data_IF_415838145404
#
_entry.id   IF_415838145404
#
_cell.length_a   1.000
_cell.length_b   1.000
_cell.length_c   1.000
_cell.angle_alpha   90.00
_cell.angle_beta   90.00
_cell.angle_gamma   90.00
#
_symmetry.space_group_name_H-M   'P 1'
#
loop_
_entity.id
_entity.type
_entity.pdbx_description
1 polymer ?
#
# COMPACT_ATOMS: atom_id res chain seq x y z
N UNK A 1 1.84 -68.75 27.79
CA UNK A 1 2.41 -68.02 26.37
C UNK A 1 2.00 -66.99 25.69
N UNK A 2 1.93 -65.83 26.30
CA UNK A 2 1.28 -64.37 25.72
C UNK A 2 0.06 -63.92 26.11
N UNK A 3 -0.47 -63.07 27.47
CA UNK A 3 0.07 -61.53 26.84
C UNK A 3 -0.62 -60.59 26.06
N UNK A 4 -1.43 -59.60 25.73
CA UNK A 4 -1.41 -58.86 26.77
C UNK A 4 -2.41 -57.52 26.46
N UNK A 5 -3.56 -56.56 27.08
CA UNK A 5 -4.67 -55.85 26.88
C UNK A 5 -4.13 -54.66 25.55
N UNK A 6 -4.72 -54.01 25.13
CA UNK A 6 -5.58 -52.67 25.31
C UNK A 6 -5.37 -51.64 24.16
N UNK A 7 -6.45 -50.65 24.22
CA UNK A 7 -7.02 -49.33 23.62
C UNK A 7 -6.90 -49.26 22.22
N UNK A 8 -7.98 -48.64 21.63
CA UNK A 8 -8.33 -47.79 21.00
C UNK A 8 -6.76 -46.60 20.49
N UNK A 9 -7.00 -46.53 19.12
CA UNK A 9 -6.33 -44.91 18.70
C UNK A 9 -7.35 -44.68 17.25
N UNK A 10 -8.45 -44.01 17.78
CA UNK A 10 -8.86 -42.47 16.33
C UNK A 10 -7.69 -42.16 15.77
N UNK A 11 -7.80 -42.09 14.22
CA UNK A 11 -7.21 -41.54 13.51
C UNK A 11 -7.64 -40.24 14.02
N UNK A 12 -6.91 -39.74 14.60
CA UNK A 12 -6.62 -38.10 14.86
C UNK A 12 -5.43 -37.35 13.59
N UNK A 13 -6.38 -36.43 12.70
CA UNK A 13 -5.09 -35.83 12.28
C UNK A 13 -4.35 -35.78 11.16
N UNK A 14 -5.50 -35.84 10.02
CA UNK A 14 -5.00 -35.98 8.48
C UNK A 14 -6.00 -34.98 7.94
N UNK A 15 -6.58 -34.27 8.39
CA UNK A 15 -8.13 -33.68 7.56
C UNK A 15 -7.35 -32.03 8.20
N UNK A 16 -6.82 -32.02 8.91
CA UNK A 16 -6.18 -30.52 9.51
C UNK A 16 -4.99 -29.68 8.92
N UNK A 17 -4.41 -30.36 7.55
CA UNK A 17 -2.88 -30.02 7.04
C UNK A 17 -3.27 -29.13 5.82
N UNK A 18 -4.47 -29.34 5.14
CA UNK A 18 -5.16 -28.27 4.27
C UNK A 18 -6.31 -27.05 4.90
N UNK A 19 -5.97 -26.68 6.17
CA UNK A 19 -5.69 -25.04 6.39
C UNK A 19 -4.93 -24.54 5.30
N UNK A 20 -5.22 -24.49 4.13
CA UNK A 20 -4.94 -23.01 3.11
C UNK A 20 -3.95 -22.28 3.93
N UNK A 21 -2.92 -21.80 3.66
CA UNK A 21 -1.97 -21.24 3.66
C UNK A 21 -2.57 -19.52 3.17
N UNK A 22 -3.89 -19.44 3.62
CA UNK A 22 -4.25 -17.86 3.58
C UNK A 22 -3.21 -17.15 3.73
N UNK A 23 -2.29 -16.82 2.93
CA UNK A 23 -1.68 -15.38 3.23
C UNK A 23 -2.42 -14.50 3.61
N UNK A 24 -2.38 -13.85 4.47
CA UNK A 24 -3.49 -12.62 4.65
C UNK A 24 -3.23 -11.99 3.75
N UNK A 25 -4.04 -11.42 2.77
CA UNK A 25 -3.85 -10.52 1.73
C UNK A 25 -3.95 -8.99 2.57
N UNK A 26 -2.81 -8.20 2.26
CA UNK A 26 -3.09 -6.81 2.37
C UNK A 26 -4.11 -6.13 2.08
N UNK A 27 -4.87 -5.49 2.57
CA UNK A 27 -5.76 -4.47 1.69
C UNK A 27 -4.70 -3.34 0.94
N UNK A 28 -5.78 -3.13 0.03
CA UNK A 28 -5.07 -2.36 -0.78
C UNK A 28 -5.69 -1.09 -0.61
N UNK A 29 -4.47 0.19 -0.70
CA UNK A 29 -5.16 1.50 -0.28
C UNK A 29 -5.07 2.87 -1.35
N UNK A 30 -5.78 3.05 -1.90
CA UNK A 30 -5.28 3.77 -2.92
C UNK A 30 -5.55 5.45 -2.28
N UNK A 31 -4.30 6.33 -2.43
CA UNK A 31 -4.61 7.60 -2.13
C UNK A 31 -4.28 8.54 -3.30
N UNK A 32 -5.33 9.78 -2.87
CA UNK A 32 -5.23 10.71 -4.09
C UNK A 32 -5.29 12.01 -3.28
N UNK A 33 -3.89 12.40 -3.52
CA UNK A 33 -3.39 13.71 -2.70
C UNK A 33 -3.56 14.94 -3.31
N UNK A 34 -4.49 15.80 -3.02
CA UNK A 34 -5.01 16.94 -3.28
C UNK A 34 -3.52 17.79 -3.71
N UNK A 35 -3.87 18.33 -4.39
CA UNK A 35 -1.96 18.69 -5.51
C UNK A 35 -1.77 20.16 -5.00
N UNK A 36 -1.38 19.88 -3.44
CA UNK A 36 -0.46 20.61 -2.95
C UNK A 36 0.60 19.62 -1.75
N UNK A 37 1.31 20.21 -2.07
CA UNK A 37 2.71 19.23 -1.32
C UNK A 37 2.37 19.70 0.26
N UNK A 38 1.50 20.14 0.65
CA UNK A 38 1.39 20.18 2.03
C UNK A 38 0.41 19.21 2.59
N UNK A 39 -0.19 19.03 1.69
CA UNK A 39 -1.43 17.87 1.94
C UNK A 39 -0.84 16.41 1.60
N UNK A 40 0.28 16.11 0.70
CA UNK A 40 0.86 15.21 0.37
C UNK A 40 1.85 14.43 1.30
N UNK A 41 2.89 15.48 2.28
CA UNK A 41 3.83 15.05 3.34
C UNK A 41 2.55 14.27 4.39
N UNK A 42 2.12 14.60 5.02
CA UNK A 42 0.76 13.25 5.85
C UNK A 42 0.72 12.09 4.91
N UNK A 43 0.10 12.36 3.90
CA UNK A 43 -0.50 10.95 3.35
C UNK A 43 1.06 10.06 3.00
N UNK A 44 2.28 10.58 2.73
CA UNK A 44 3.57 9.94 2.30
C UNK A 44 3.29 9.04 4.01
N UNK A 45 3.83 9.93 4.99
CA UNK A 45 3.55 9.09 6.36
C UNK A 45 2.72 8.64 6.64
N UNK A 46 1.53 8.63 6.77
CA UNK A 46 0.56 7.66 6.53
C UNK A 46 0.53 6.18 5.88
N UNK A 47 1.56 6.41 4.40
CA UNK A 47 1.91 5.37 3.47
C UNK A 47 2.70 4.51 4.19
N UNK A 48 3.99 5.27 4.81
CA UNK A 48 4.65 4.38 5.61
C UNK A 48 4.60 3.84 6.54
N UNK A 49 3.58 4.56 7.81
CA UNK A 49 2.97 4.04 8.48
C UNK A 49 2.77 2.01 8.29
N UNK A 50 0.95 2.42 7.19
CA UNK A 50 0.64 1.50 6.50
C UNK A 50 1.61 0.51 6.52
N UNK A 51 2.35 0.66 5.39
CA UNK A 51 3.77 -0.19 4.67
C UNK A 51 4.19 -0.92 6.17
N UNK A 52 5.04 0.01 7.18
CA UNK A 52 5.88 -0.62 8.28
C UNK A 52 5.11 -1.57 9.27
N UNK A 53 3.85 -1.45 9.47
CA UNK A 53 2.67 -2.33 10.15
C UNK A 53 2.44 -3.30 9.25
N UNK A 54 2.56 -3.41 8.37
CA UNK A 54 2.28 -4.46 7.37
C UNK A 54 0.51 -4.74 7.27
N UNK A 55 -0.33 -3.34 7.88
CA UNK A 55 -1.41 -3.35 7.47
C UNK A 55 -2.05 -2.87 5.94
N UNK A 56 -1.56 -2.46 5.19
CA UNK A 56 -2.39 -2.60 4.03
C UNK A 56 -1.35 -2.13 3.21
N UNK A 57 -1.34 -2.64 1.20
CA UNK A 57 -0.65 -2.08 0.32
C UNK A 57 -0.96 -0.78 0.33
N UNK A 58 -0.34 0.38 -0.74
CA UNK A 58 -0.94 1.70 -0.79
C UNK A 58 -0.36 1.77 -2.44
N UNK A 59 -1.32 2.85 -3.38
CA UNK A 59 -0.60 3.38 -4.47
C UNK A 59 -1.40 4.95 -4.31
N UNK A 60 -0.49 6.10 -4.91
CA UNK A 60 -0.78 7.17 -4.92
C UNK A 60 -0.83 7.36 -6.48
N UNK A 61 -2.17 7.88 -6.76
CA UNK A 61 -2.15 8.85 -7.66
C UNK A 61 -2.04 9.92 -7.92
N UNK A 62 -1.43 10.08 -9.09
CA UNK A 62 -0.80 11.78 -9.08
C UNK A 62 -1.08 12.14 -10.59
N UNK A 63 -0.55 13.44 -10.60
CA UNK A 63 -0.33 14.04 -11.89
C UNK A 63 1.93 13.76 -12.35
N UNK A 64 2.02 13.76 -13.54
CA UNK A 64 3.46 13.97 -13.61
C UNK A 64 4.53 15.24 -13.38
N UNK A 65 3.89 15.82 -13.25
CA UNK A 65 4.27 17.29 -12.39
C UNK A 65 4.81 16.97 -11.17
N UNK A 66 3.90 15.88 -10.21
CA UNK A 66 3.95 15.60 -8.75
C UNK A 66 4.53 14.46 -8.41
N UNK A 67 4.79 13.73 -9.39
CA UNK A 67 5.28 11.99 -9.85
C UNK A 67 6.44 12.17 -8.99
N UNK A 68 7.45 12.59 -9.78
CA UNK A 68 8.98 13.09 -9.32
C UNK A 68 9.15 12.89 -7.44
N UNK A 69 8.55 14.04 -7.31
CA UNK A 69 7.86 14.95 -5.48
C UNK A 69 7.52 13.28 -4.68
N UNK A 70 7.03 12.68 -5.32
CA UNK A 70 6.06 11.39 -4.37
C UNK A 70 7.11 10.19 -4.37
N UNK A 71 7.73 9.89 -5.37
CA UNK A 71 8.90 8.70 -5.97
C UNK A 71 10.00 9.29 -5.20
N UNK A 72 10.66 10.26 -5.02
CA UNK A 72 11.60 10.72 -4.09
C UNK A 72 11.20 10.31 -2.66
N UNK A 73 10.04 11.17 -2.27
CA UNK A 73 9.79 11.15 -0.69
C UNK A 73 9.53 9.48 -0.59
N UNK A 74 9.12 8.85 -1.19
CA UNK A 74 8.69 7.13 -1.14
C UNK A 74 9.86 6.02 -1.49
N UNK A 75 11.25 7.16 -1.42
CA UNK A 75 12.65 6.05 -1.80
C UNK A 75 12.64 5.16 -0.80
N UNK A 76 13.19 3.63 -0.87
CA UNK A 76 13.42 3.01 -0.18
C UNK A 76 12.16 2.07 0.26
N UNK A 77 10.83 2.12 -0.30
CA UNK A 77 9.58 1.73 -0.30
C UNK A 77 9.13 0.34 -1.50
N UNK A 78 10.78 -0.42 -1.71
CA UNK A 78 10.24 -1.21 -2.94
C UNK A 78 9.37 -2.04 -2.57
N UNK A 79 8.69 -2.54 -1.17
CA UNK A 79 8.17 -3.27 -0.72
C UNK A 79 6.56 -2.40 -0.48
N UNK A 80 5.38 -2.52 -1.44
CA UNK A 80 3.62 -2.42 -0.73
C UNK A 80 3.74 -1.10 -1.13
N UNK A 81 4.21 -0.25 -2.08
CA UNK A 81 3.97 1.25 -2.16
C UNK A 81 3.75 1.19 -3.71
N UNK A 82 3.35 2.22 -4.45
CA UNK A 82 3.47 2.52 -5.99
C UNK A 82 2.68 3.50 -5.78
N UNK A 83 3.48 4.43 -7.15
CA UNK A 83 3.23 5.29 -7.77
C UNK A 83 2.68 5.58 -9.27
N UNK A 84 0.88 5.95 -9.40
CA UNK A 84 0.89 5.74 -10.81
C UNK A 84 0.41 7.10 -11.40
N UNK A 85 1.12 7.54 -12.63
CA UNK A 85 0.68 9.05 -13.09
C UNK A 85 -0.55 8.80 -13.75
N UNK A 86 -1.35 9.94 -13.63
CA UNK A 86 -2.76 10.47 -14.21
C UNK A 86 -2.52 11.47 -15.36
N UNK A 87 -2.96 11.37 -16.34
CA UNK A 87 -2.49 12.52 -17.78
C UNK A 87 -3.48 13.86 -16.63
N UNK A 88 -2.61 15.24 -17.16
CA UNK A 88 -3.29 16.26 -16.68
C UNK A 88 -3.54 16.82 -17.59
N UNK A 89 -4.71 17.38 -18.07
CA UNK A 89 -5.00 18.44 -18.89
C UNK A 89 -4.45 19.60 -18.75
N UNK A 90 -3.78 20.32 -19.38
CA UNK A 90 -3.24 21.86 -19.86
C UNK A 90 -4.09 22.71 -20.25
N UNK A 91 -5.39 22.11 -21.13
CA UNK A 91 -5.98 22.94 -21.81
C UNK A 91 -6.97 23.74 -20.55
N UNK A 92 -7.34 23.49 -19.27
CA UNK A 92 -7.97 24.26 -18.57
C UNK A 92 -6.84 25.08 -17.45
N UNK A 93 -7.05 26.53 -17.58
CA UNK A 93 -5.98 26.80 -16.55
C UNK A 93 -6.08 26.74 -15.41
N UNK A 94 -5.29 27.10 -14.35
CA UNK A 94 -3.40 27.32 -14.70
C UNK A 94 -3.13 26.04 -14.98
N UNK A 95 -1.99 26.02 -15.92
CA UNK A 95 -1.07 24.83 -15.92
C UNK A 95 -0.21 24.57 -14.90
N UNK A 96 -0.94 25.13 -13.98
CA UNK A 96 0.04 24.50 -12.72
C UNK A 96 -1.30 23.35 -11.87
N UNK A 97 -0.13 21.95 -12.19
CA UNK A 97 -0.20 20.72 -11.70
C UNK A 97 0.08 21.12 -10.41
N UNK A 98 0.48 22.19 -9.03
CA UNK A 98 0.58 21.59 -8.20
C UNK A 98 0.49 23.82 -7.84
N UNK A 99 -0.55 23.66 -6.29
CA UNK A 99 -0.95 25.33 -5.95
C UNK A 99 0.75 26.35 -5.67
N UNK A 100 1.56 25.26 -5.51
CA UNK A 100 3.03 25.78 -5.63
C UNK A 100 3.74 26.51 -6.57
N UNK A 101 3.15 25.97 -7.80
CA UNK A 101 3.18 26.48 -9.43
C UNK A 101 2.71 27.92 -9.94
N UNK A 102 1.34 28.17 -8.48
CA UNK A 102 0.31 29.46 -8.86
C UNK A 102 1.46 30.55 -8.38
N UNK A 103 1.70 31.46 -9.20
CA UNK A 103 2.20 33.27 -9.14
C UNK A 103 1.71 33.79 -8.38
N UNK A 104 0.95 33.23 -7.20
CA UNK A 104 0.86 34.10 -5.91
C UNK A 104 1.13 33.49 -4.60
N UNK A 105 2.27 33.44 -3.85
CA UNK A 105 2.21 32.90 -2.91
C UNK A 105 3.75 33.86 -2.73
N UNK A 106 3.92 34.77 -3.00
CA UNK A 106 4.98 35.84 -2.25
C UNK A 106 4.96 36.47 -1.24
#
# INVERSE_FOLDING_TARGET
MMASAATSSSPRKADNDVQHQQARQLPHVVIFPFMAKSHAIPLIHLAHLLRRRRLATVTFFTTPGNAAFLRAALSGADDGVAVVELPFIKDQQPAAESVEALPSFS
#
